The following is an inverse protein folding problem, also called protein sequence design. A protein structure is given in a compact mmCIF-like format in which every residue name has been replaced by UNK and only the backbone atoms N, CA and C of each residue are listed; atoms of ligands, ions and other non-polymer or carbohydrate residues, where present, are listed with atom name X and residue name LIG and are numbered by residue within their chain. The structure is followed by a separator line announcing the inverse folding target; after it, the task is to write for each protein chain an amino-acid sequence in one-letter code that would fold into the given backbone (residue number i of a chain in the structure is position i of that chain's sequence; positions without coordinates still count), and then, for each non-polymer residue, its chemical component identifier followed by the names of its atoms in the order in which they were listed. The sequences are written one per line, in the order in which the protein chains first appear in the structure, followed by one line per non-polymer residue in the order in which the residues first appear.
data_IF_623534191459
#
_entry.id   IF_623534191459
#
_cell.length_a   1.000
_cell.length_b   1.000
_cell.length_c   1.000
_cell.angle_alpha   90.00
_cell.angle_beta   90.00
_cell.angle_gamma   90.00
#
_symmetry.space_group_name_H-M   'P 1'
#
loop_
_entity.id
_entity.type
_entity.pdbx_description
1 polymer ?
#
# COMPACT_ATOMS: atom_id res chain seq x y z
N UNK A 1 1.92 -32.11 -8.98
CA UNK A 1 1.48 -31.18 -9.15
C UNK A 1 2.47 -29.45 -8.69
N UNK A 2 2.07 -28.13 -8.85
CA UNK A 2 2.74 -27.11 -8.82
C UNK A 2 2.12 -26.57 -7.26
N UNK A 3 3.07 -26.56 -6.05
CA UNK A 3 2.71 -26.21 -4.80
C UNK A 3 2.30 -25.12 -5.23
N UNK A 4 0.46 -25.03 -4.33
CA UNK A 4 -0.10 -23.41 -4.34
C UNK A 4 0.52 -22.53 -3.48
N UNK A 5 -0.07 -21.28 -3.12
CA UNK A 5 0.09 -20.59 -2.23
C UNK A 5 -1.59 -19.88 -2.22
N UNK A 6 -2.11 -20.14 -0.58
CA UNK A 6 -3.42 -19.70 -0.49
C UNK A 6 -3.32 -18.35 0.17
N UNK A 7 -3.88 -17.46 -0.59
CA UNK A 7 -3.69 -16.10 -0.63
C UNK A 7 -4.96 -15.63 0.23
N UNK A 8 -4.67 -14.70 0.92
CA UNK A 8 -6.31 -14.01 2.23
C UNK A 8 -5.96 -12.11 1.59
N UNK A 9 -6.89 -11.64 0.90
CA UNK A 9 -6.95 -10.38 0.75
C UNK A 9 -7.67 -9.43 1.54
N UNK A 10 -6.83 -8.81 2.66
CA UNK A 10 -7.55 -7.84 2.93
C UNK A 10 -7.87 -6.52 2.62
N UNK A 11 -8.61 -5.82 2.92
CA UNK A 11 -9.31 -4.43 2.31
C UNK A 11 -8.53 -4.32 0.72
N UNK A 12 -9.55 -5.09 -0.07
CA UNK A 12 -9.17 -5.91 -1.23
C UNK A 12 -9.66 -4.23 -2.29
N UNK A 13 -10.31 -3.38 -2.22
CA UNK A 13 -10.53 -2.37 -2.89
C UNK A 13 -11.11 -2.94 -4.44
N UNK A 14 -10.30 -2.64 -5.19
CA UNK A 14 -10.84 -3.24 -6.63
C UNK A 14 -9.90 -4.78 -6.90
N UNK A 15 -9.18 -4.78 -6.21
CA UNK A 15 -8.32 -5.90 -6.13
C UNK A 15 -7.52 -5.86 -6.47
N UNK A 16 -6.46 -4.85 -6.45
CA UNK A 16 -5.29 -4.79 -7.16
C UNK A 16 -3.66 -5.26 -6.54
N UNK A 17 -3.84 -6.20 -5.36
CA UNK A 17 -2.92 -7.12 -4.92
C UNK A 17 -3.31 -8.78 -5.51
N UNK A 18 -4.32 -8.96 -5.46
CA UNK A 18 -4.83 -10.30 -6.21
C UNK A 18 -4.55 -10.07 -7.76
N UNK A 19 -4.67 -8.86 -8.54
CA UNK A 19 -4.66 -8.82 -10.12
C UNK A 19 -3.12 -8.77 -9.98
N UNK A 20 -2.25 -8.19 -9.27
CA UNK A 20 -0.99 -8.36 -9.60
C UNK A 20 0.12 -9.63 -9.00
N UNK A 21 -0.70 -10.68 -7.94
CA UNK A 21 0.15 -11.54 -7.91
C UNK A 21 -0.68 -12.99 -8.71
N UNK A 22 -1.90 -12.99 -9.64
CA UNK A 22 -2.31 -13.52 -10.44
C UNK A 22 -1.39 -13.34 -12.08
N UNK A 23 -1.52 -11.92 -11.86
CA UNK A 23 -0.07 -12.03 -13.12
C UNK A 23 1.35 -12.35 -12.91
N UNK A 24 1.62 -12.27 -12.08
CA UNK A 24 3.21 -12.89 -11.30
C UNK A 24 2.94 -14.36 -12.02
N UNK A 25 2.48 -14.88 -11.07
CA UNK A 25 1.27 -16.44 -11.45
C UNK A 25 0.13 -17.20 -11.13
N UNK A 26 -0.72 -17.02 -11.73
CA UNK A 26 -2.22 -17.16 -11.45
C UNK A 26 -2.14 -19.10 -10.68
N UNK A 27 -1.39 -20.18 -11.49
CA UNK A 27 -1.41 -21.33 -10.96
C UNK A 27 -0.93 -21.40 -9.49
N UNK A 28 0.00 -20.52 -9.06
CA UNK A 28 0.60 -20.90 -7.31
C UNK A 28 -0.29 -19.92 -7.00
N UNK A 29 -0.66 -18.23 -6.98
CA UNK A 29 -1.07 -17.71 -5.89
C UNK A 29 -2.81 -17.77 -6.31
N UNK A 30 -3.00 -18.36 -5.49
CA UNK A 30 -4.64 -18.95 -5.28
C UNK A 30 -5.54 -17.77 -3.77
N UNK A 31 -6.38 -17.27 -4.66
CA UNK A 31 -7.05 -16.61 -3.30
C UNK A 31 -8.43 -16.62 -2.91
N UNK A 32 -7.90 -17.56 -1.85
CA UNK A 32 -8.76 -18.16 -1.43
C UNK A 32 -10.20 -17.50 -0.64
N UNK A 33 -9.78 -16.33 -0.10
CA UNK A 33 -10.81 -15.56 0.77
C UNK A 33 -10.02 -13.85 0.71
N UNK A 34 -10.99 -13.09 0.01
CA UNK A 34 -11.20 -11.57 -0.20
C UNK A 34 -12.42 -10.46 0.68
N UNK A 35 -11.74 -9.64 1.48
CA UNK A 35 -12.93 -9.07 2.15
C UNK A 35 -12.95 -6.96 1.67
N UNK A 36 -13.68 -6.78 1.48
CA UNK A 36 -13.77 -5.53 1.00
C UNK A 36 -15.19 -5.07 1.30
N UNK A 37 -15.28 -3.72 2.40
CA UNK A 37 -16.55 -3.14 2.79
C UNK A 37 -16.86 -1.87 3.12
N UNK A 38 -17.34 -0.74 2.40
CA UNK A 38 -17.25 0.71 3.31
C UNK A 38 -18.43 0.61 3.87
N UNK A 39 -18.03 1.17 4.76
CA UNK A 39 -19.44 1.20 5.83
C UNK A 39 -20.63 2.42 5.58
N UNK A 40 -20.03 3.42 4.93
CA UNK A 40 -20.29 5.02 4.64
C UNK A 40 -21.07 5.10 3.23
N UNK A 41 -21.17 3.59 3.26
CA UNK A 41 -21.79 3.51 1.61
C UNK A 41 -22.64 2.25 1.39
N UNK A 42 -24.26 3.05 1.19
CA UNK A 42 -25.09 2.06 0.48
C UNK A 42 -24.95 0.86 -0.90
N UNK A 43 -24.14 1.91 -1.52
CA UNK A 43 -23.95 0.78 -2.91
C UNK A 43 -22.01 0.29 -2.73
N UNK A 44 -22.21 -0.76 -2.79
CA UNK A 44 -20.48 -1.09 -2.67
C UNK A 44 -19.75 -1.24 -3.72
N UNK A 45 -19.61 -0.10 -4.31
CA UNK A 45 -18.90 -0.34 -5.90
C UNK A 45 -17.07 -0.87 -5.86
N UNK A 46 -16.76 -0.81 -4.51
CA UNK A 46 -15.56 -1.32 -4.88
C UNK A 46 -15.71 -2.83 -4.53
N UNK A 47 -16.05 -3.56 -4.01
CA UNK A 47 -16.45 -5.20 -3.96
C UNK A 47 -16.96 -5.66 -5.14
N UNK A 48 -18.65 -4.96 -5.24
CA UNK A 48 -19.12 -4.88 -6.66
C UNK A 48 -17.84 -5.49 -7.60
N UNK A 49 -17.02 -4.20 -7.43
CA UNK A 49 -15.90 -4.36 -9.30
C UNK A 49 -15.33 -5.26 -8.99
N UNK A 50 -14.81 -6.35 -7.51
CA UNK A 50 -13.86 -7.12 -7.67
C UNK A 50 -14.82 -8.26 -8.00
N UNK A 51 -16.12 -8.81 -7.07
CA UNK A 51 -16.75 -9.85 -7.78
C UNK A 51 -16.90 -10.08 -8.88
N UNK A 52 -17.11 -9.29 -10.16
CA UNK A 52 -16.92 -9.19 -11.33
C UNK A 52 -16.39 -9.28 -11.76
N UNK A 53 -14.62 -9.46 -11.70
CA UNK A 53 -13.61 -9.50 -12.25
C UNK A 53 -13.15 -10.73 -11.67
N UNK A 54 -13.04 -11.27 -10.57
CA UNK A 54 -12.31 -12.53 -9.90
C UNK A 54 -13.89 -13.08 -9.09
N UNK A 55 -13.88 -14.34 -10.29
CA UNK A 55 -15.58 -15.51 -9.80
C UNK A 55 -14.61 -16.63 -8.87
N UNK A 56 -13.50 -16.84 -8.62
CA UNK A 56 -12.89 -17.83 -7.56
C UNK A 56 -12.22 -17.37 -6.15
N UNK A 57 -12.29 -17.92 -5.12
CA UNK A 57 -12.92 -17.76 -3.87
C UNK A 57 -13.70 -17.41 -3.24
N UNK A 58 -13.70 -16.97 -1.66
CA UNK A 58 -14.76 -16.61 -1.06
C UNK A 58 -14.73 -15.34 -0.84
N UNK A 59 -15.71 -13.41 -1.55
CA UNK A 59 -15.53 -12.70 -1.54
C UNK A 59 -16.79 -12.33 -0.44
N UNK A 60 -16.02 -11.73 0.83
CA UNK A 60 -16.80 -10.90 1.69
C UNK A 60 -16.82 -9.32 1.63
N UNK A 61 -18.30 -9.11 2.14
CA UNK A 61 -18.83 -7.63 2.08
C UNK A 61 -19.26 -7.60 3.42
N UNK A 62 -18.67 -7.81 3.72
CA UNK A 62 -18.84 -7.46 5.68
C UNK A 62 -18.15 -6.58 6.70
N UNK A 63 -18.01 -5.93 7.58
CA UNK A 63 -17.20 -5.91 8.68
C UNK A 63 -16.27 -6.52 8.99
N UNK A 64 -15.17 -6.43 8.46
CA UNK A 64 -14.07 -7.61 8.94
C UNK A 64 -13.73 -7.08 10.38
N UNK A 65 -14.31 -6.76 11.24
CA UNK A 65 -14.75 -6.72 13.12
C UNK A 65 -15.07 -8.02 13.14
N UNK A 66 -16.20 -8.24 12.44
CA UNK A 66 -17.03 -8.83 12.88
C UNK A 66 -17.09 -10.83 11.82
N UNK A 67 -16.05 -10.55 11.23
CA UNK A 67 -15.77 -12.04 10.77
C UNK A 67 -15.42 -13.18 11.82
N UNK A 68 -15.71 -14.74 12.16
CA UNK A 68 -15.38 -14.95 13.09
C UNK A 68 -13.99 -15.60 12.94
N UNK A 69 -13.60 -15.99 14.12
CA UNK A 69 -12.13 -16.39 13.89
C UNK A 69 -12.19 -17.41 13.36
N UNK A 70 -12.84 -18.48 13.39
CA UNK A 70 -12.99 -20.04 12.61
C UNK A 70 -13.10 -20.10 11.35
N UNK A 71 -13.02 -18.77 10.97
CA UNK A 71 -13.07 -18.38 9.10
C UNK A 71 -11.67 -18.45 8.96
N UNK A 72 -10.60 -18.09 9.36
CA UNK A 72 -9.46 -17.80 9.13
C UNK A 72 -8.53 -18.61 9.43
N UNK A 73 -8.86 -19.85 10.52
CA UNK A 73 -8.20 -20.94 10.99
C UNK A 73 -8.47 -22.04 9.87
N UNK A 74 -9.60 -22.41 9.14
CA UNK A 74 -9.75 -22.92 8.35
C UNK A 74 -8.95 -22.77 6.63
N UNK A 75 -8.49 -21.71 6.66
CA UNK A 75 -8.46 -21.19 5.39
C UNK A 75 -7.12 -21.72 4.51
N UNK A 76 -5.93 -22.22 5.27
CA UNK A 76 -4.99 -22.41 5.57
C UNK A 76 -4.45 -21.75 4.58
N UNK A 77 -3.82 -20.23 5.25
CA UNK A 77 -3.31 -19.35 4.90
C UNK A 77 -1.91 -19.56 4.61
N UNK A 78 -1.21 -19.34 3.47
CA UNK A 78 -0.25 -18.89 3.47
C UNK A 78 0.55 -17.13 3.03
N UNK A 79 -0.17 -16.57 2.44
CA UNK A 79 0.08 -15.04 1.99
C UNK A 79 -1.30 -14.11 2.27
N UNK A 80 -1.05 -13.63 3.76
CA UNK A 80 -1.93 -12.39 3.86
C UNK A 80 -1.25 -11.33 2.86
N UNK A 81 -2.60 -10.63 2.36
CA UNK A 81 -1.94 -9.19 1.56
C UNK A 81 -3.47 -8.12 1.96
N UNK A 82 -2.80 -6.78 2.30
CA UNK A 82 -3.73 -6.04 2.92
C UNK A 82 -3.85 -4.27 2.74
N UNK A 83 -4.17 -3.42 1.65
CA UNK A 83 -4.02 -1.91 1.49
C UNK A 83 -4.68 -1.42 2.55
N UNK A 84 -4.29 -1.31 4.27
CA UNK A 84 -5.02 -1.23 5.17
C UNK A 84 -5.02 0.54 5.46
N UNK A 85 -6.51 1.09 5.43
CA UNK A 85 -6.84 2.06 5.95
C UNK A 85 -5.87 3.25 7.12
N UNK A 86 -5.16 4.17 6.45
CA UNK A 86 -4.31 4.81 7.65
C UNK A 86 -4.65 5.63 8.48
N UNK A 87 -5.27 5.44 9.56
CA UNK A 87 -5.62 5.76 11.09
C UNK A 87 -4.74 5.92 12.13
N UNK A 88 -4.91 7.00 12.78
CA UNK A 88 -3.66 6.53 13.82
C UNK A 88 -4.66 5.36 14.61
N UNK A 89 -2.95 5.26 15.39
CA UNK A 89 -3.40 4.14 16.16
C UNK A 89 -2.97 4.39 17.84
N UNK A 90 -4.39 3.95 18.13
CA UNK A 90 -4.03 4.13 19.58
C UNK A 90 -4.27 2.59 20.63
N UNK A 91 -3.45 2.63 21.33
CA UNK A 91 -3.39 1.65 22.48
C UNK A 91 -4.15 1.87 23.67
N UNK A 92 -5.44 1.14 24.43
CA UNK A 92 -6.17 1.53 25.77
C UNK A 92 -6.03 0.47 26.42
N UNK A 93 -5.82 1.20 28.13
CA UNK A 93 -6.24 -0.37 28.94
C UNK A 93 -7.85 -1.29 28.43
N UNK A 94 -8.19 -2.15 28.70
CA UNK A 94 -9.19 -2.33 30.02
C UNK A 94 -9.03 -2.05 31.12
N UNK A 95 -9.93 -1.63 31.84
CA UNK A 95 -9.73 -1.43 33.10
C UNK A 95 -9.80 -2.59 34.72
N UNK A 96 -9.64 -3.85 33.52
CA UNK A 96 -9.95 -4.99 34.10
C UNK A 96 -9.04 -6.07 33.96
N UNK A 97 -7.63 -5.71 34.10
CA UNK A 97 -6.45 -6.84 34.24
C UNK A 97 -6.23 -7.45 33.21
N UNK A 98 -7.27 -8.06 32.19
CA UNK A 98 -7.15 -8.48 31.13
C UNK A 98 -6.12 -8.22 30.13
N UNK A 99 -4.86 -9.29 29.35
CA UNK A 99 -4.39 -8.98 28.21
C UNK A 99 -4.47 -8.84 27.10
N UNK A 100 -5.63 -7.84 26.82
CA UNK A 100 -6.45 -7.10 25.25
C UNK A 100 -6.37 -5.63 25.19
N UNK A 101 -5.83 -5.62 24.13
CA UNK A 101 -5.52 -4.32 23.72
C UNK A 101 -6.85 -3.61 22.44
N UNK A 102 -7.54 -3.26 23.78
CA UNK A 102 -9.05 -2.03 23.23
C UNK A 102 -8.76 -0.81 22.58
N UNK A 103 -8.19 -0.45 21.70
CA UNK A 103 -8.09 1.15 21.25
C UNK A 103 -9.04 1.16 20.33
N UNK A 104 -10.07 2.01 20.73
CA UNK A 104 -11.09 2.63 19.51
C UNK A 104 -10.72 3.28 18.19
N UNK A 105 -9.53 3.32 18.00
CA UNK A 105 -9.03 4.31 16.87
C UNK A 105 -7.43 3.15 16.61
N UNK A 106 -7.31 2.98 15.06
CA UNK A 106 -6.04 1.92 14.72
C UNK A 106 -6.86 0.48 14.73
N UNK A 107 -8.18 0.35 14.64
CA UNK A 107 -8.84 -0.97 14.72
C UNK A 107 -8.78 -1.82 13.61
N UNK A 108 -8.36 -1.85 12.46
CA UNK A 108 -7.79 -2.39 11.24
C UNK A 108 -6.90 -3.14 10.87
N UNK A 109 -5.49 -2.24 11.81
CA UNK A 109 -4.38 -3.36 11.86
C UNK A 109 -4.57 -4.53 13.09
N UNK A 110 -5.49 -4.30 14.13
CA UNK A 110 -5.56 -5.10 15.11
C UNK A 110 -6.63 -6.58 14.19
N UNK A 111 -7.04 -6.03 13.17
CA UNK A 111 -7.80 -7.29 12.66
C UNK A 111 -6.67 -8.18 11.58
N UNK A 112 -5.46 -7.22 11.22
CA UNK A 112 -4.53 -8.10 10.20
C UNK A 112 -3.91 -9.06 11.29
N UNK A 113 -3.89 -8.25 12.96
CA UNK A 113 -3.19 -9.20 14.07
C UNK A 113 -3.55 -10.44 14.39
N UNK A 114 -5.10 -10.46 14.22
CA UNK A 114 -6.19 -10.82 14.59
C UNK A 114 -5.91 -12.17 13.37
N UNK A 115 -5.79 -11.94 12.38
CA UNK A 115 -6.01 -12.79 11.10
C UNK A 115 -4.49 -13.49 11.65
N UNK A 116 -3.41 -12.44 11.58
CA UNK A 116 -1.93 -13.42 11.98
C UNK A 116 -2.00 -14.49 12.96
N UNK A 117 -3.00 -14.13 14.44
CA UNK A 117 -2.36 -15.23 15.53
C UNK A 117 -3.69 -16.52 15.42
N UNK A 118 -4.97 -16.31 14.36
CA UNK A 118 -5.61 -17.56 13.67
C UNK A 118 -5.18 -18.55 13.22
N UNK A 119 -4.19 -17.82 12.06
CA UNK A 119 -3.47 -18.84 10.71
C UNK A 119 -2.26 -18.79 10.49
N UNK A 120 -1.12 -17.44 11.13
CA UNK A 120 0.15 -17.86 11.27
C UNK A 120 0.76 -18.46 9.85
N UNK A 121 0.41 -17.20 8.86
CA UNK A 121 0.94 -17.14 7.29
C UNK A 121 2.40 -17.37 7.15
N UNK A 122 2.68 -17.83 6.29
CA UNK A 122 4.37 -17.38 6.01
C UNK A 122 4.83 -16.69 5.35
N UNK A 123 3.73 -15.77 4.64
CA UNK A 123 3.89 -14.68 4.41
C UNK A 123 3.31 -13.51 4.47
N UNK A 124 3.29 -12.01 4.63
CA UNK A 124 2.24 -11.18 4.78
C UNK A 124 3.13 -9.94 4.38
N UNK A 125 2.42 -9.53 3.36
CA UNK A 125 2.62 -7.84 2.55
C UNK A 125 1.45 -7.10 2.79
N UNK A 126 2.07 -5.68 3.16
CA UNK A 126 1.18 -4.77 3.58
C UNK A 126 1.56 -4.01 2.70
N UNK A 127 0.51 -2.60 2.49
CA UNK A 127 0.34 -1.81 1.87
C UNK A 127 0.03 -0.44 2.24
N UNK A 128 0.68 0.75 2.64
CA UNK A 128 0.03 2.17 3.34
C UNK A 128 1.14 3.32 2.80
N UNK A 129 0.87 4.37 3.04
CA UNK A 129 0.94 5.75 2.90
C UNK A 129 2.24 5.53 3.23
N UNK A 130 3.51 6.65 3.08
CA UNK A 130 4.97 6.41 3.51
C UNK A 130 4.86 7.38 4.95
N UNK A 131 3.60 7.94 4.80
CA UNK A 131 3.36 8.50 6.52
C UNK A 131 3.14 7.55 7.74
N UNK A 132 3.16 6.59 7.42
CA UNK A 132 2.91 5.50 8.43
C UNK A 132 4.50 5.17 9.27
N UNK A 133 5.91 5.58 8.90
CA UNK A 133 6.69 5.26 9.49
C UNK A 133 7.15 6.49 10.41
N UNK A 134 6.10 7.75 10.22
CA UNK A 134 5.94 8.73 10.96
C UNK A 134 5.15 8.98 11.66
N UNK A 135 4.05 8.18 11.82
CA UNK A 135 3.09 8.09 12.54
C UNK A 135 2.85 8.05 14.61
N UNK A 136 2.17 8.11 15.51
CA UNK A 136 1.50 9.84 14.99
C UNK A 136 1.85 10.68 14.64
N UNK A 137 1.73 11.96 14.61
CA UNK A 137 2.03 13.35 14.27
C UNK A 137 2.43 14.08 15.56
N UNK A 138 1.89 13.67 16.36
CA UNK A 138 2.26 13.74 17.92
C UNK A 138 3.44 13.30 19.08
N UNK A 139 4.00 11.94 18.26
CA UNK A 139 4.79 11.17 18.64
C UNK A 139 5.37 10.31 17.68
N UNK A 140 6.31 10.95 17.09
CA UNK A 140 6.86 10.45 15.06
C UNK A 140 7.53 8.66 15.87
N UNK A 141 6.91 8.12 14.76
CA UNK A 141 7.49 6.44 14.38
C UNK A 141 6.77 5.50 15.51
N UNK A 142 5.96 6.06 16.52
CA UNK A 142 5.87 4.88 17.72
C UNK A 142 4.51 4.25 16.82
N UNK A 143 3.48 4.34 16.12
CA UNK A 143 2.72 3.93 15.72
C UNK A 143 3.16 2.78 14.46
N UNK A 144 4.29 2.75 13.91
CA UNK A 144 5.36 2.05 13.17
C UNK A 144 5.95 1.09 14.20
N UNK A 145 6.13 1.07 15.29
CA UNK A 145 7.33 0.48 16.13
C UNK A 145 6.36 -0.40 16.82
N UNK A 146 5.05 0.24 17.23
CA UNK A 146 3.77 -1.19 17.49
C UNK A 146 3.65 -2.54 16.67
N UNK A 147 3.32 -1.38 15.26
CA UNK A 147 3.15 -2.99 14.18
C UNK A 147 4.53 -3.80 14.19
N UNK A 148 5.72 -2.93 14.27
CA UNK A 148 7.00 -3.78 13.99
C UNK A 148 6.73 -4.44 15.84
N UNK A 149 6.93 -4.47 16.87
CA UNK A 149 6.44 -5.52 17.89
C UNK A 149 5.97 -5.87 17.63
N UNK A 150 4.85 -5.71 16.98
CA UNK A 150 3.65 -6.91 16.80
C UNK A 150 4.00 -8.41 16.17
N UNK A 151 4.72 -7.73 15.08
CA UNK A 151 5.30 -8.78 14.27
C UNK A 151 6.00 -9.55 14.60
N UNK A 152 7.20 -8.91 15.49
CA UNK A 152 8.30 -9.75 16.31
C UNK A 152 7.51 -10.74 17.47
N UNK A 153 6.52 -10.38 17.77
CA UNK A 153 5.69 -10.87 19.14
C UNK A 153 5.23 -12.06 18.83
N UNK A 154 4.59 -12.17 17.38
CA UNK A 154 4.31 -12.99 16.32
C UNK A 154 5.48 -14.06 15.98
N UNK A 155 6.82 -13.83 16.02
CA UNK A 155 7.60 -14.50 15.43
C UNK A 155 7.86 -14.37 13.98
N UNK A 156 8.04 -13.13 13.50
CA UNK A 156 7.97 -12.23 11.92
C UNK A 156 9.52 -11.89 11.95
N UNK A 157 9.91 -11.86 10.89
CA UNK A 157 10.89 -10.73 10.55
C UNK A 157 10.20 -10.06 9.82
N UNK A 158 10.77 -8.74 9.22
CA UNK A 158 9.62 -7.58 8.92
C UNK A 158 11.26 -6.53 8.08
N UNK A 159 10.68 -7.04 6.97
CA UNK A 159 11.61 -5.39 5.99
C UNK A 159 10.43 -4.44 6.17
N UNK A 160 10.89 -3.46 4.96
CA UNK A 160 9.86 -2.14 4.57
C UNK A 160 10.76 -1.52 3.76
N UNK A 161 9.56 -1.36 2.65
CA UNK A 161 10.61 0.09 2.19
C UNK A 161 9.52 0.89 1.22
N UNK A 162 9.82 2.50 0.89
CA UNK A 162 9.04 2.73 0.50
C UNK A 162 9.30 2.66 -0.71
N UNK A 163 8.80 2.45 -1.58
CA UNK A 163 8.91 2.76 -3.42
C UNK A 163 8.01 3.83 -4.02
N UNK A 164 8.53 4.22 -5.13
CA UNK A 164 7.86 5.32 -5.61
C UNK A 164 7.70 4.22 -7.27
N UNK A 165 6.06 4.47 -7.96
CA UNK A 165 6.09 3.37 -9.09
C UNK A 165 6.39 3.73 -9.95
N UNK A 166 6.69 4.94 -10.66
CA UNK A 166 7.71 5.38 -11.62
C UNK A 166 9.35 5.74 -11.24
N UNK A 167 9.86 5.61 -10.46
CA UNK A 167 11.00 4.66 -10.32
C UNK A 167 10.92 3.47 -10.90
N UNK A 168 10.29 2.64 -10.89
CA UNK A 168 10.24 0.90 -11.31
C UNK A 168 9.51 0.74 -12.06
N UNK A 169 9.03 1.52 -13.52
CA UNK A 169 8.80 1.12 -14.18
C UNK A 169 7.19 1.53 -14.73
N UNK A 170 6.45 2.29 -13.54
CA UNK A 170 5.03 2.48 -14.20
C UNK A 170 4.81 3.99 -14.32
N UNK A 171 3.47 4.26 -14.38
CA UNK A 171 3.30 5.68 -15.38
C UNK A 171 2.96 6.81 -14.28
N UNK A 172 2.83 6.24 -12.91
CA UNK A 172 2.43 7.10 -11.87
C UNK A 172 3.66 7.29 -10.59
N UNK A 173 3.81 8.65 -10.37
CA UNK A 173 4.80 9.21 -9.14
C UNK A 173 3.55 8.65 -7.75
N UNK A 174 3.97 7.64 -7.40
CA UNK A 174 2.70 7.17 -6.59
C UNK A 174 4.12 6.46 -5.49
N UNK A 175 3.85 6.93 -4.39
CA UNK A 175 4.82 6.85 -3.08
C UNK A 175 3.95 5.89 -2.39
N UNK A 176 4.06 5.04 -1.94
CA UNK A 176 4.00 3.93 -0.83
C UNK A 176 4.89 3.33 0.10
N UNK A 177 4.37 3.00 1.14
CA UNK A 177 5.64 2.03 2.12
C UNK A 177 4.96 0.47 1.78
N UNK A 178 5.92 -0.55 1.41
CA UNK A 178 5.22 -1.90 1.22
C UNK A 178 6.09 -2.63 3.06
N UNK A 179 5.47 -3.03 3.39
CA UNK A 179 5.62 -4.42 4.41
C UNK A 179 5.87 -5.66 3.76
N UNK A 180 6.97 -5.96 4.49
CA UNK A 180 7.26 -7.53 3.86
C UNK A 180 7.59 -8.03 5.46
N UNK A 181 6.41 -8.90 5.62
CA UNK A 181 7.08 -9.76 6.35
C UNK A 181 6.96 -11.43 6.80
N UNK A 182 7.80 -12.12 7.21
CA UNK A 182 7.82 -13.57 6.66
C UNK A 182 8.35 -14.51 8.12
N UNK A 183 7.75 -15.24 8.38
CA UNK A 183 7.92 -16.56 9.49
C UNK A 183 9.72 -16.56 9.59
N UNK A 184 9.84 -16.78 10.84
CA UNK A 184 11.19 -16.85 11.48
C UNK A 184 11.77 -17.96 11.32
N UNK A 185 11.14 -19.19 10.77
CA UNK A 185 11.85 -20.47 10.70
C UNK A 185 11.48 -21.00 9.31
N UNK A 186 11.61 -19.92 8.45
CA UNK A 186 11.79 -19.90 6.78
C UNK A 186 12.88 -20.21 6.50
N UNK A 187 13.37 -21.21 5.47
CA UNK A 187 14.45 -21.25 4.76
C UNK A 187 15.20 -19.83 4.42
N UNK A 188 14.44 -19.43 4.21
CA UNK A 188 14.32 -18.04 3.43
C UNK A 188 15.10 -16.59 4.63
N UNK A 189 14.35 -16.92 6.05
CA UNK A 189 14.57 -16.65 7.82
C UNK A 189 16.21 -16.78 7.66
N UNK A 190 16.22 -17.64 7.60
CA UNK A 190 17.77 -18.51 8.12
C UNK A 190 18.49 -17.62 7.30
N UNK A 191 18.14 -17.33 6.19
CA UNK A 191 19.41 -17.06 5.05
C UNK A 191 19.80 -15.89 5.12
N UNK A 192 18.54 -15.26 5.49
CA UNK A 192 19.03 -13.42 6.03
C UNK A 192 19.83 -13.18 7.33
N UNK A 193 19.74 -14.14 8.15
CA UNK A 193 20.34 -14.29 9.26
C UNK A 193 22.20 -14.59 9.10
N UNK A 194 22.60 -14.57 7.96
CA UNK A 194 23.89 -14.53 7.29
C UNK A 194 24.60 -13.28 7.01
N UNK A 195 23.47 -12.66 6.36
CA UNK A 195 23.91 -11.34 6.34
C UNK A 195 23.79 -10.28 7.36
N UNK A 196 24.63 -9.09 7.33
CA UNK A 196 24.54 -8.22 8.16
C UNK A 196 23.31 -7.07 7.55
N UNK A 197 22.45 -6.58 8.42
CA UNK A 197 21.26 -5.55 8.76
C UNK A 197 21.26 -4.62 7.46
N UNK A 198 22.11 -4.05 6.94
CA UNK A 198 22.59 -2.98 5.84
C UNK A 198 22.91 -3.82 4.38
N UNK A 199 22.93 -4.81 4.75
CA UNK A 199 23.23 -5.83 3.46
C UNK A 199 21.96 -6.19 3.27
N UNK A 200 21.11 -6.69 3.63
CA UNK A 200 19.66 -7.07 3.77
C UNK A 200 18.97 -5.58 2.89
N UNK A 201 19.16 -4.65 3.45
CA UNK A 201 18.61 -3.70 2.93
C UNK A 201 18.99 -3.09 1.87
N UNK A 202 20.29 -2.88 1.60
CA UNK A 202 20.79 -2.56 0.26
C UNK A 202 20.94 -4.12 -1.04
N UNK A 203 20.94 -5.20 -0.68
CA UNK A 203 21.19 -6.11 -1.47
C UNK A 203 20.15 -7.52 -1.63
N UNK A 204 20.18 -8.26 -0.37
CA UNK A 204 19.98 -9.56 -0.02
C UNK A 204 18.32 -9.47 0.20
N UNK A 205 18.02 -8.64 1.13
CA UNK A 205 16.45 -8.75 1.26
C UNK A 205 15.29 -9.11 -0.01
N UNK A 206 14.24 -8.95 0.66
CA UNK A 206 13.22 -8.73 -0.62
C UNK A 206 12.99 -7.59 -1.43
N UNK A 207 12.97 -6.85 -0.51
CA UNK A 207 12.87 -5.26 -1.41
C UNK A 207 13.82 -4.99 -2.19
N UNK A 208 15.09 -5.29 -1.14
CA UNK A 208 16.75 -5.45 -2.75
C UNK A 208 16.51 -5.45 -3.74
N UNK A 209 16.04 -7.20 -3.89
CA UNK A 209 15.83 -7.95 -4.83
C UNK A 209 15.00 -7.50 -6.01
N UNK A 210 13.51 -7.07 -5.42
CA UNK A 210 12.55 -6.49 -6.19
C UNK A 210 12.77 -5.24 -6.64
N UNK A 211 13.49 -3.98 -5.54
CA UNK A 211 13.16 -2.89 -6.13
C UNK A 211 14.66 -2.49 -6.03
N UNK A 212 15.78 -2.43 -6.75
CA UNK A 212 17.34 -2.45 -6.13
C UNK A 212 17.62 -0.57 -6.34
N UNK A 213 18.45 -0.41 -5.26
CA UNK A 213 18.58 1.12 -4.59
C UNK A 213 20.51 1.21 -5.22
N UNK A 214 20.43 2.04 -4.87
CA UNK A 214 22.41 2.33 -4.41
C UNK A 214 22.57 2.01 -3.21
N UNK A 215 23.72 1.41 -3.33
CA UNK A 215 24.64 0.08 -2.14
C UNK A 215 24.67 1.51 -0.85
N UNK A 216 24.42 2.82 -0.76
CA UNK A 216 25.35 3.41 0.19
C UNK A 216 23.55 4.81 0.97
N UNK A 217 23.51 4.90 1.93
CA UNK A 217 22.72 5.84 2.55
C UNK A 217 22.26 6.80 2.09
N UNK A 218 21.98 7.55 1.71
CA UNK A 218 21.48 8.95 0.62
C UNK A 218 21.88 9.91 1.90
N UNK A 219 22.79 10.51 2.04
CA UNK A 219 23.08 11.22 2.93
C UNK A 219 23.67 10.52 4.19
N UNK A 220 24.15 9.47 4.05
CA UNK A 220 24.31 9.17 5.41
C UNK A 220 23.47 9.01 6.38
N UNK A 221 22.47 8.64 6.02
CA UNK A 221 21.22 8.97 6.93
C UNK A 221 20.68 7.42 7.24
N UNK A 222 21.22 6.49 8.38
CA UNK A 222 20.98 5.66 8.86
C UNK A 222 20.49 5.40 10.30
N UNK A 223 20.50 4.60 10.63
CA UNK A 223 20.06 4.31 12.06
C UNK A 223 20.06 3.21 12.43
N UNK A 224 20.76 1.98 13.58
CA UNK A 224 19.77 1.07 13.95
C UNK A 224 19.99 0.81 15.48
N UNK A 225 18.52 0.66 15.91
CA UNK A 225 18.63 0.62 17.43
C UNK A 225 18.00 -0.64 17.73
N UNK A 226 17.25 -1.24 18.97
CA UNK A 226 16.20 -2.35 19.17
C UNK A 226 14.60 -2.09 19.97
N UNK A 227 13.71 -2.27 19.67
CA UNK A 227 12.45 -1.90 20.10
C UNK A 227 12.19 -2.03 21.46
N UNK A 228 11.82 -1.51 22.28
CA UNK A 228 11.52 -2.13 23.78
C UNK A 228 10.58 -3.52 23.75
N UNK A 229 11.47 -4.35 24.96
CA UNK A 229 10.21 -5.48 24.63
C UNK A 229 8.94 -5.24 25.15
N UNK A 230 8.39 -4.46 26.03
CA UNK A 230 7.15 -4.18 26.49
C UNK A 230 6.35 -3.28 25.78
N UNK A 231 5.35 -3.60 24.34
CA UNK A 231 4.46 -2.69 24.02
C UNK A 231 3.66 -1.41 24.71
N UNK A 232 3.91 -1.37 25.87
CA UNK A 232 3.60 -0.07 26.75
C UNK A 232 4.18 0.41 26.81
N UNK A 233 6.02 0.37 26.61
CA UNK A 233 7.15 1.41 26.87
C UNK A 233 6.59 2.11 25.56
N UNK A 234 6.74 0.95 24.24
CA UNK A 234 6.84 1.91 22.92
C UNK A 234 5.70 2.67 23.04
N UNK A 235 4.47 2.32 23.31
CA UNK A 235 3.28 3.28 23.41
C UNK A 235 3.42 4.66 24.31
N UNK A 236 3.79 4.28 25.60
CA UNK A 236 4.14 5.72 26.42
C UNK A 236 5.13 6.60 25.81
N UNK A 237 6.38 6.04 25.31
CA UNK A 237 7.94 6.68 25.07
C UNK A 237 8.48 6.49 24.21
N UNK A 238 8.22 5.21 23.19
CA UNK A 238 9.10 5.79 22.06
C UNK A 238 8.61 6.55 20.64
N UNK A 239 9.69 7.09 20.57
CA UNK A 239 9.51 8.58 19.48
C UNK A 239 11.24 7.91 18.67
N UNK A 240 10.71 7.72 17.49
CA UNK A 240 11.93 7.37 16.29
C UNK A 240 11.48 8.14 14.89
N UNK A 241 12.90 7.99 14.43
CA UNK A 241 13.08 8.57 12.93
C UNK A 241 12.81 7.33 11.61
N UNK A 242 11.82 6.53 11.62
CA UNK A 242 12.15 5.52 10.49
C UNK A 242 12.41 5.99 9.17
N UNK A 243 13.39 5.61 8.29
CA UNK A 243 13.45 5.97 7.48
C UNK A 243 13.22 4.85 6.32
N UNK A 244 13.02 5.33 4.66
CA UNK A 244 12.48 5.00 3.82
C UNK A 244 12.20 3.34 3.23
N UNK A 245 13.69 2.80 4.00
CA UNK A 245 13.43 1.29 3.82
C UNK A 245 14.20 1.09 5.48
N UNK A 246 14.13 -0.28 6.03
CA UNK A 246 14.63 -1.45 6.61
C UNK A 246 14.45 -2.62 6.84
N UNK A 247 14.96 -3.26 7.59
CA UNK A 247 14.97 -4.54 8.45
C UNK A 247 14.48 -4.90 9.64
N UNK A 248 13.61 -5.28 10.32
CA UNK A 248 13.56 -5.54 11.80
C UNK A 248 13.83 -7.10 12.09
N UNK A 249 15.24 -7.73 12.68
CA UNK A 249 14.88 -9.22 12.95
C UNK A 249 15.09 -9.62 14.68
N UNK A 250 14.46 -10.07 15.22
CA UNK A 250 14.26 -10.15 16.73
C UNK A 250 14.20 -8.74 17.72
N UNK A 251 13.38 -8.18 17.12
CA UNK A 251 13.43 -6.59 17.92
C UNK A 251 14.54 -5.66 17.79
N UNK A 252 15.30 -6.13 17.00
CA UNK A 252 16.41 -5.15 16.47
C UNK A 252 16.39 -4.76 14.79
N UNK A 253 16.69 -3.38 14.82
CA UNK A 253 15.95 -2.86 13.39
C UNK A 253 17.36 -1.98 12.99
N UNK A 254 17.47 -1.92 11.91
CA UNK A 254 18.34 -1.08 10.92
C UNK A 254 17.18 -0.50 9.84
N UNK A 255 17.71 1.13 9.74
CA UNK A 255 16.72 1.51 8.62
C UNK A 255 17.55 2.81 7.78
N UNK A 256 17.07 3.14 6.75
CA UNK A 256 18.49 4.17 5.77
C UNK A 256 17.45 4.83 4.81
N UNK A 257 18.05 5.70 4.92
CA UNK A 257 17.21 6.71 3.74
C UNK A 257 17.54 6.09 2.40
N UNK A 258 17.07 5.38 1.63
CA UNK A 258 17.28 4.81 -0.24
C UNK A 258 17.49 5.47 -1.20
N UNK A 259 18.23 5.31 -2.27
CA UNK A 259 17.90 6.35 -3.43
C UNK A 259 17.88 4.94 -4.86
N UNK A 260 17.34 5.17 -5.07
CA UNK A 260 17.02 4.29 -6.81
C UNK A 260 18.16 3.89 -7.25
N UNK A 261 18.57 2.58 -7.57
CA UNK A 261 19.59 2.69 -8.60
C UNK A 261 19.57 2.92 -9.97
N UNK A 262 18.41 2.65 -10.66
CA UNK A 262 18.33 3.28 -11.82
C UNK A 262 16.29 3.40 -11.83
N UNK A 263 16.08 4.20 -12.34
CA UNK A 263 14.98 5.32 -12.74
C UNK A 263 14.47 4.80 -13.92
N UNK A 264 13.11 4.25 -13.86
CA UNK A 264 12.65 3.73 -15.52
C UNK A 264 11.02 4.00 -14.93
N UNK A 265 10.53 4.66 -16.00
CA UNK A 265 8.97 5.57 -15.99
C UNK A 265 8.11 5.64 -17.57
N UNK A 266 7.10 5.40 -17.45
CA UNK A 266 5.91 5.37 -18.18
C UNK A 266 5.74 6.41 -18.45
N UNK A 267 5.84 7.40 -19.92
CA UNK A 267 5.49 8.92 -20.03
C UNK A 267 3.52 8.72 -20.01
N UNK A 268 2.72 9.55 -19.07
CA UNK A 268 1.87 9.68 -19.48
C UNK A 268 1.30 9.57 -21.13
N UNK A 269 1.79 9.99 -21.90
CA UNK A 269 1.67 10.25 -23.21
C UNK A 269 1.60 8.64 -23.95
N UNK A 270 2.09 7.73 -23.15
CA UNK A 270 1.99 6.60 -23.58
C UNK A 270 0.55 5.60 -23.00
N UNK A 271 0.21 6.18 -22.17
CA UNK A 271 -1.13 5.55 -21.26
C UNK A 271 -2.71 5.79 -21.81
N UNK A 272 -2.77 7.66 -22.78
CA UNK A 272 -3.13 8.21 -22.79
C UNK A 272 -4.45 7.29 -23.57
N UNK A 273 -5.83 7.71 -24.24
CA UNK A 273 -6.75 7.25 -24.94
C UNK A 273 -5.80 8.16 -26.30
N UNK A 274 -6.38 7.58 -27.58
CA UNK A 274 -6.66 8.01 -28.99
C UNK A 274 -7.59 9.41 -28.54
N UNK A 275 -7.41 10.53 -28.91
CA UNK A 275 -8.63 11.72 -28.61
C UNK A 275 -9.77 11.32 -29.29
N UNK A 276 -9.97 10.55 -30.61
CA UNK A 276 -11.27 9.98 -31.33
C UNK A 276 -11.99 8.94 -30.78
N UNK A 277 -11.52 8.73 -29.74
CA UNK A 277 -12.16 7.70 -28.41
C UNK A 277 -12.53 8.30 -27.21
N UNK A 278 -12.21 9.98 -27.12
CA UNK A 278 -12.30 10.05 -25.78
C UNK A 278 -13.76 11.26 -25.85
N UNK A 279 -15.02 11.04 -24.98
CA UNK A 279 -16.02 11.55 -25.26
C UNK A 279 -15.70 13.44 -24.79
N UNK A 280 -16.31 14.26 -25.43
CA UNK A 280 -16.43 15.26 -25.31
C UNK A 280 -16.80 15.96 -23.87
N UNK A 281 -17.18 15.25 -23.32
CA UNK A 281 -17.96 15.80 -21.49
C UNK A 281 -16.23 15.89 -20.69
N UNK A 282 -15.29 14.98 -20.99
CA UNK A 282 -13.84 15.49 -20.39
C UNK A 282 -12.62 16.29 -20.87
N UNK A 283 -13.64 17.20 -21.71
CA UNK A 283 -12.71 18.67 -22.53
C UNK A 283 -13.17 19.43 -21.52
N UNK A 284 -12.04 20.64 -21.05
CA UNK A 284 -12.66 21.38 -19.99
C UNK A 284 -13.51 22.71 -20.82
N UNK A 285 -14.46 22.58 -19.99
CA UNK A 285 -15.41 24.24 -20.54
C UNK A 285 -14.68 25.29 -19.85
N UNK A 286 -14.85 26.44 -20.97
CA UNK A 286 -13.93 27.83 -20.48
C UNK A 286 -14.03 28.35 -18.70
N UNK A 287 -15.65 27.66 -18.24
CA UNK A 287 -15.64 28.23 -16.92
C UNK A 287 -14.61 27.26 -16.25
N UNK A 288 -14.63 26.28 -16.21
CA UNK A 288 -13.74 24.85 -15.68
C UNK A 288 -12.34 25.38 -16.25
N UNK A 289 -11.66 25.69 -17.25
CA UNK A 289 -10.46 25.97 -17.45
C UNK A 289 -9.92 27.62 -16.53
N UNK A 290 -10.92 28.71 -16.17
CA UNK A 290 -10.80 30.20 -15.78
C UNK A 290 -10.70 29.45 -13.71
N UNK A 291 -11.30 28.25 -13.58
CA UNK A 291 -11.53 27.95 -11.88
C UNK A 291 -9.90 27.19 -11.80
N UNK A 292 -9.59 26.16 -13.04
CA UNK A 292 -8.53 25.30 -12.78
C UNK A 292 -7.03 26.88 -12.66
N UNK A 293 -7.20 27.44 -13.56
CA UNK A 293 -5.95 28.79 -14.02
C UNK A 293 -5.96 29.15 -12.27
N UNK A 294 -7.37 29.62 -11.66
CA UNK A 294 -7.14 30.27 -10.71
C UNK A 294 -6.28 29.07 -9.60
N UNK A 295 -7.08 27.70 -9.52
CA UNK A 295 -6.87 26.51 -8.18
C UNK A 295 -5.25 26.87 -8.37
N UNK A 296 -4.62 26.25 -9.42
CA UNK A 296 -3.47 25.94 -9.77
C UNK A 296 -2.30 27.70 -9.94
N UNK A 297 -2.70 28.70 -9.66
CA UNK A 297 -2.04 29.75 -10.18
C UNK A 297 -1.32 29.89 -8.40
N UNK A 298 -0.49 30.86 -8.34
CA UNK A 298 0.09 31.05 -7.00
C UNK A 298 -1.57 32.22 -6.49
N UNK A 299 -0.98 31.99 -5.02
CA UNK A 299 -2.25 32.92 -4.17
C UNK A 299 -1.97 33.67 -2.55
N UNK A 300 -2.48 34.62 -2.34
CA UNK A 300 -1.77 34.75 -1.14
C UNK A 300 -2.74 35.68 -0.20
N UNK A 301 -3.74 34.99 0.60
CA UNK A 301 -4.90 35.13 0.96
C UNK A 301 -4.81 35.38 2.87
N UNK A 302 -5.74 36.52 3.04
CA UNK A 302 -5.52 36.58 4.80
C UNK A 302 -7.04 35.97 4.95
N UNK A 303 -6.82 34.86 5.80
CA UNK A 303 -7.69 34.23 6.69
C UNK A 303 -7.55 34.37 7.79
N UNK A 304 -8.78 34.21 9.08
CA UNK A 304 -8.94 34.04 10.30
C UNK A 304 -8.98 32.92 10.30
N UNK A 305 -8.37 32.44 11.67
CA UNK A 305 -8.67 31.00 12.20
C UNK A 305 -9.84 31.19 12.89
N UNK A 306 -10.05 30.30 13.86
CA UNK A 306 -11.50 29.65 14.45
C UNK A 306 -11.40 30.76 15.90
N UNK A 307 -10.05 30.89 16.47
CA UNK A 307 -9.61 31.45 17.64
C UNK A 307 -9.67 32.97 16.97
N UNK A 308 -9.80 33.48 16.44
CA UNK A 308 -9.73 34.50 15.52
C UNK A 308 -8.31 35.45 15.25
N UNK A 309 -7.36 34.72 15.08
CA UNK A 309 -6.14 34.97 14.62
C UNK A 309 -5.83 35.15 13.02
N UNK A 310 -5.82 36.20 12.77
CA UNK A 310 -5.52 36.92 11.18
C UNK A 310 -4.38 36.17 10.82
N UNK A 311 -3.92 35.08 9.97
CA UNK A 311 -2.95 34.94 9.29
C UNK A 311 -3.15 34.82 7.45
N UNK A 312 -1.70 34.90 6.85
CA UNK A 312 -1.60 34.98 5.57
C UNK A 312 -1.85 33.15 5.24
N UNK A 313 -2.88 33.14 3.84
CA UNK A 313 -2.93 31.94 3.53
C UNK A 313 -1.78 31.84 2.37
N UNK A 314 -0.78 31.85 2.33
CA UNK A 314 -0.04 31.48 1.05
C UNK A 314 0.27 30.21 -0.16
N UNK A 315 -0.19 30.24 -1.29
CA UNK A 315 0.13 28.52 -1.86
C UNK A 315 0.88 28.99 -3.18
N UNK A 316 1.80 28.29 -3.52
CA UNK A 316 2.45 28.47 -4.75
C UNK A 316 1.78 27.78 -5.20
N UNK A 317 2.27 28.67 -6.96
CA UNK A 317 1.66 28.28 -8.44
C UNK A 317 2.01 26.62 -8.75
N UNK A 318 1.44 25.71 -9.70
CA UNK A 318 1.11 24.53 -10.13
C UNK A 318 1.28 24.58 -11.79
N UNK A 319 2.23 24.26 -12.41
CA UNK A 319 1.63 23.95 -14.15
C UNK A 319 0.13 23.93 -14.45
N UNK A 320 0.41 24.23 -15.42
CA UNK A 320 -1.58 24.60 -15.79
C UNK A 320 -1.96 22.78 -16.16
N UNK A 321 -1.17 22.23 -16.62
CA UNK A 321 -1.67 20.44 -17.02
C UNK A 321 -0.06 20.07 -16.61
N UNK A 322 -0.84 18.50 -16.53
CA UNK A 322 0.06 17.35 -16.31
C UNK A 322 1.02 17.31 -17.49
N UNK A 323 2.60 16.53 -17.04
CA UNK A 323 3.41 16.89 -18.52
C UNK A 323 3.30 15.17 -18.99
N UNK A 324 2.91 15.69 -20.19
CA UNK A 324 2.74 14.09 -21.48
C UNK A 324 4.22 13.51 -21.31
N UNK A 325 5.54 14.00 -21.28
CA UNK A 325 6.79 13.91 -21.41
C UNK A 325 7.13 12.87 -20.15
N UNK A 326 6.25 13.35 -18.99
CA UNK A 326 7.21 12.52 -17.68
C UNK A 326 6.06 11.51 -16.95
N UNK A 327 6.03 10.74 -15.95
CA UNK A 327 5.02 10.12 -15.21
C UNK A 327 3.95 11.13 -14.62
N UNK A 328 2.76 10.49 -14.65
CA UNK A 328 1.63 11.15 -13.83
C UNK A 328 1.70 11.78 -12.52
N UNK A 329 1.40 12.29 -11.79
CA UNK A 329 1.32 12.66 -10.15
C UNK A 329 0.32 11.59 -9.65
N UNK A 330 0.33 11.50 -8.65
CA UNK A 330 -0.52 10.32 -7.62
C UNK A 330 -1.51 10.73 -7.87
N UNK A 331 -2.26 9.88 -8.22
CA UNK A 331 -3.72 10.28 -8.29
C UNK A 331 -4.54 10.13 -7.06
N UNK A 332 -5.27 11.13 -6.94
CA UNK A 332 -5.68 11.02 -5.29
C UNK A 332 -7.41 10.77 -5.45
N UNK A 333 -7.95 10.04 -4.40
CA UNK A 333 -9.67 9.81 -4.20
C UNK A 333 -10.74 11.05 -4.61
N UNK A 334 -10.17 11.92 -4.57
CA UNK A 334 -10.60 13.54 -4.99
C UNK A 334 -10.01 13.60 -6.75
N UNK A 335 -10.14 12.53 -7.08
CA UNK A 335 -9.86 13.11 -8.56
C UNK A 335 -11.02 13.55 -9.35
N UNK A 336 -12.11 12.54 -9.28
CA UNK A 336 -12.97 13.24 -9.73
C UNK A 336 -13.99 14.41 -9.13
N UNK A 337 -13.13 15.43 -8.59
CA UNK A 337 -13.42 16.49 -8.17
C UNK A 337 -13.08 17.91 -8.22
N UNK A 338 -13.19 19.11 -8.73
CA UNK A 338 -12.41 20.18 -9.46
C UNK A 338 -11.42 20.86 -8.03
N UNK A 339 -10.38 20.55 -7.88
CA UNK A 339 -9.63 20.67 -7.05
C UNK A 339 -7.89 20.73 -8.09
N UNK A 340 -7.13 21.52 -7.15
CA UNK A 340 -6.04 21.91 -8.19
C UNK A 340 -5.32 20.57 -8.20
N UNK A 341 -5.22 18.95 -7.58
CA UNK A 341 -4.41 18.03 -8.03
C UNK A 341 -4.70 17.24 -9.13
N UNK A 342 -6.60 17.70 -9.08
CA UNK A 342 -7.05 16.79 -10.06
C UNK A 342 -5.96 16.59 -11.55
N UNK A 343 -5.69 15.51 -12.14
CA UNK A 343 -5.08 15.58 -13.28
C UNK A 343 -6.22 16.39 -14.75
N UNK A 344 -4.89 17.16 -15.08
CA UNK A 344 -5.53 17.81 -16.80
C UNK A 344 -4.36 17.46 -17.99
N UNK A 345 -4.13 17.01 -18.88
CA UNK A 345 -3.78 17.11 -19.79
C UNK A 345 -3.78 18.14 -20.94
N UNK A 346 -2.55 17.74 -21.61
CA UNK A 346 -3.27 19.21 -23.17
C UNK A 346 -2.57 18.36 -24.26
N UNK A 347 -3.40 17.76 -24.89
CA UNK A 347 -3.26 17.31 -26.50
C UNK A 347 -3.86 18.10 -27.63
N UNK A 348 -3.06 18.10 -28.71
CA UNK A 348 -3.23 19.56 -29.66
C UNK A 348 -4.21 20.13 -29.59
N UNK A 349 -3.68 21.03 -28.62
CA UNK A 349 -4.16 22.40 -28.16
C UNK A 349 -5.47 22.42 -27.51
N UNK A 350 -6.13 21.12 -26.82
CA UNK A 350 -7.03 20.64 -25.91
C UNK A 350 -6.60 20.51 -24.56
N UNK A 351 -7.42 21.01 -23.36
CA UNK A 351 -7.60 20.59 -22.41
C UNK A 351 -8.19 19.92 -21.94
N UNK A 352 -8.35 18.73 -21.12
CA UNK A 352 -9.22 17.65 -20.68
C UNK A 352 -8.59 16.76 -19.34
N UNK A 353 -9.87 16.14 -18.89
CA UNK A 353 -9.54 15.41 -17.37
C UNK A 353 -9.20 13.66 -18.53
N UNK A 354 -8.17 13.46 -17.19
CA UNK A 354 -7.92 12.05 -17.51
C UNK A 354 -9.62 11.70 -17.65
N UNK A 355 -9.62 10.35 -18.35
CA UNK A 355 -10.58 9.36 -18.49
C UNK A 355 -10.42 8.28 -17.26
N UNK A 356 -11.56 7.59 -17.33
CA UNK A 356 -11.56 6.36 -16.39
C UNK A 356 -10.57 5.30 -16.58
N UNK A 357 -10.59 5.11 -17.70
CA UNK A 357 -9.46 4.02 -18.49
C UNK A 357 -8.01 4.57 -18.39
N UNK A 358 -8.35 5.89 -18.27
CA UNK A 358 -6.57 6.29 -18.71
C UNK A 358 -6.39 6.10 -16.88
N UNK A 359 -7.29 6.42 -15.94
CA UNK A 359 -6.39 6.22 -14.64
C UNK A 359 -6.92 4.81 -14.22
N UNK A 360 -7.29 3.61 -15.03
CA UNK A 360 -6.75 2.20 -14.83
C UNK A 360 -5.69 2.10 -15.05
N UNK A 361 -5.33 2.35 -16.36
CA UNK A 361 -3.83 1.96 -17.18
C UNK A 361 -2.46 3.09 -16.44
N UNK A 362 -3.23 4.00 -15.67
CA UNK A 362 -2.31 4.67 -14.90
C UNK A 362 -1.80 4.24 -13.01
N UNK A 363 -2.94 3.24 -12.83
CA UNK A 363 -2.92 2.37 -11.91
C UNK A 363 -2.58 0.97 -12.37
N UNK A 364 -1.93 0.58 -13.78
CA UNK A 364 -1.00 -0.73 -14.35
C UNK A 364 -2.38 -1.61 -14.25
N UNK A 365 -4.18 -1.03 -14.37
CA UNK A 365 -5.03 -2.42 -14.38
C UNK A 365 -5.65 -2.34 -16.24
N UNK A 366 -6.26 -3.26 -15.92
CA UNK A 366 -6.56 -3.67 -17.72
C UNK A 366 -8.11 -2.36 -17.95
N UNK A 367 -8.42 -2.00 -19.33
CA UNK A 367 -8.97 -1.46 -19.86
C UNK A 367 -10.58 -1.95 -19.06
N UNK A 368 -11.77 -0.81 -18.64
CA UNK A 368 -12.82 -1.74 -18.08
C UNK A 368 -12.82 -2.10 -16.65
N UNK A 369 -11.51 -2.30 -16.10
CA UNK A 369 -11.58 -3.07 -14.83
C UNK A 369 -12.81 -2.24 -13.82
N UNK A 370 -12.80 -0.77 -13.76
CA UNK A 370 -14.10 -0.69 -12.66
C UNK A 370 -15.38 -0.22 -13.69
N UNK A 371 -15.67 -0.56 -14.79
CA UNK A 371 -16.76 -0.42 -15.27
C UNK A 371 -18.13 -1.26 -14.78
N UNK A 372 -18.49 -0.05 -14.80
CA UNK A 372 -20.36 -0.40 -14.60
C UNK A 372 -21.08 0.11 -13.51
N UNK A 373 -19.84 0.99 -12.24
CA UNK A 373 -19.93 2.55 -11.64
C UNK A 373 -19.65 3.40 -12.22
N UNK A 374 -20.14 5.00 -11.49
CA UNK A 374 -20.31 5.83 -11.91
C UNK A 374 -19.21 6.55 -12.37
N UNK A 375 -18.14 7.14 -12.89
CA UNK A 375 -17.31 7.95 -13.39
C UNK A 375 -16.22 8.55 -12.44
N UNK A 376 -17.13 8.99 -11.10
CA UNK A 376 -17.15 9.80 -9.73
C UNK A 376 -16.16 8.51 -9.03
N UNK A 377 -17.00 7.43 -9.18
CA UNK A 377 -16.66 6.01 -8.39
C UNK A 377 -15.28 5.55 -9.32
N UNK A 378 -14.78 5.40 -10.57
CA UNK A 378 -14.43 4.76 -11.06
C UNK A 378 -12.99 5.36 -10.30
N UNK A 379 -12.84 6.90 -10.47
CA UNK A 379 -11.82 7.62 -10.10
C UNK A 379 -11.78 7.46 -8.53
N UNK A 380 -12.31 7.84 -7.52
CA UNK A 380 -12.53 7.24 -6.28
C UNK A 380 -11.48 5.94 -6.38
N UNK A 381 -12.01 5.09 -6.48
CA UNK A 381 -11.51 3.88 -6.74
C UNK A 381 -10.26 3.78 -6.88
N UNK A 382 -9.98 4.08 -8.35
CA UNK A 382 -8.57 4.75 -8.67
C UNK A 382 -7.21 5.18 -7.48
N UNK A 383 -7.87 6.04 -6.87
CA UNK A 383 -7.19 7.06 -6.09
C UNK A 383 -6.71 6.29 -5.28
N UNK A 384 -7.53 5.14 -4.73
CA UNK A 384 -6.77 4.64 -3.63
C UNK A 384 -6.68 3.22 -3.79
N UNK A 385 -6.26 2.70 -5.02
CA UNK A 385 -5.71 1.16 -5.75
C UNK A 385 -4.67 1.30 -5.33
N UNK A 386 -3.66 0.31 -5.61
CA UNK A 386 -2.33 -0.07 -5.79
C UNK A 386 -2.05 0.22 -7.33
N UNK A 387 -0.64 0.00 -7.50
CA UNK A 387 -0.13 -0.08 -9.13
C UNK A 387 0.33 -1.69 -9.06
N UNK A 388 -0.97 -2.04 -10.22
CA UNK A 388 -0.20 -3.22 -10.03
C UNK A 388 0.90 -3.89 -10.72
N UNK A 389 1.71 -3.32 -11.74
CA UNK A 389 2.89 -3.86 -11.53
C UNK A 389 3.92 -3.84 -10.51
N UNK A 390 3.80 -3.04 -9.23
CA UNK A 390 4.64 -3.28 -7.88
C UNK A 390 4.15 -4.71 -7.21
N UNK A 391 2.83 -4.75 -7.09
CA UNK A 391 2.62 -6.40 -6.59
C UNK A 391 2.94 -7.77 -7.81
N UNK A 392 2.91 -7.42 -8.77
CA UNK A 392 3.44 -8.29 -10.23
C UNK A 392 4.90 -8.79 -9.47
N UNK A 393 5.84 -7.59 -9.32
CA UNK A 393 7.41 -7.94 -9.05
C UNK A 393 7.56 -8.19 -7.75
N UNK A 394 6.88 -7.73 -6.92
CA UNK A 394 6.62 -8.53 -5.61
C UNK A 394 6.38 -9.90 -5.45
N UNK A 395 5.15 -10.21 -6.44
CA UNK A 395 4.84 -11.97 -6.36
C UNK A 395 5.63 -12.59 -6.90
N UNK A 396 6.34 -12.16 -8.04
CA UNK A 396 7.51 -12.72 -8.56
C UNK A 396 8.64 -13.20 -7.54
N UNK A 397 9.44 -11.92 -6.87
CA UNK A 397 10.26 -12.40 -5.41
C UNK A 397 9.86 -13.56 -4.60
N UNK A 398 8.39 -13.36 -4.62
CA UNK A 398 7.78 -14.25 -3.26
C UNK A 398 7.91 -15.49 -4.10
N UNK A 399 7.43 -15.71 -5.54
CA UNK A 399 7.99 -16.91 -5.80
C UNK A 399 9.15 -17.85 -6.10
N UNK A 400 10.33 -17.17 -6.41
CA UNK A 400 11.70 -17.06 -5.92
C UNK A 400 12.02 -17.84 -4.85
N UNK A 401 11.26 -17.08 -3.35
CA UNK A 401 11.63 -17.18 -2.29
C UNK A 401 10.78 -18.39 -1.94
N UNK A 402 9.50 -18.77 -2.63
CA UNK A 402 8.87 -20.46 -1.87
C UNK A 402 9.34 -21.32 -2.61
N UNK A 403 10.27 -21.24 -3.73
CA UNK A 403 10.64 -22.16 -4.54
C UNK A 403 11.82 -23.03 -3.98
N UNK A 404 12.52 -22.00 -3.28
CA UNK A 404 13.78 -21.71 -2.43
C UNK A 404 13.71 -22.79 -1.42
N UNK A 405 12.08 -22.91 -0.43
CA UNK A 405 11.64 -23.07 0.68
C UNK A 405 12.06 -24.71 0.49
N UNK A 406 12.76 -25.43 1.47
CA UNK A 406 12.37 -26.88 1.36
C UNK A 406 11.40 -27.41 2.16
N UNK A 407 10.62 -28.27 1.80
CA UNK A 407 9.33 -29.23 2.31
C UNK A 407 10.40 -29.73 3.68
N UNK A 408 9.30 -28.65 5.14
CA UNK A 408 9.90 -29.61 6.09
C UNK A 408 9.02 -30.73 6.36
N UNK A 409 9.63 -31.74 7.36
CA UNK A 409 9.24 -32.99 7.57
C UNK A 409 7.91 -32.85 8.77
N UNK A 410 7.56 -31.47 8.81
CA UNK A 410 6.59 -31.16 9.73
C UNK A 410 5.66 -31.28 9.11
N UNK A 411 5.64 -30.74 7.53
CA UNK A 411 4.23 -30.21 7.17
C UNK A 411 3.97 -31.55 6.11
N UNK A 412 4.58 -32.89 6.45
CA UNK A 412 4.39 -34.23 6.36
C UNK A 412 3.42 -35.00 7.14
N UNK A 413 3.89 -35.42 8.58
CA UNK A 413 3.39 -35.65 10.00
C UNK A 413 1.66 -34.87 9.77
N UNK A 414 1.56 -34.03 8.86
CA UNK A 414 0.24 -33.40 9.11
C UNK A 414 -0.82 -34.06 7.89
N UNK A 415 -0.09 -34.47 6.97
CA UNK A 415 -0.48 -35.18 5.84
C UNK A 415 -0.93 -37.13 5.86
N UNK A 416 -0.58 -37.66 6.76
CA UNK A 416 -0.64 -39.08 7.40
C UNK A 416 -1.40 -39.32 8.32
#
# INVERSE_FOLDING_TARGET
MSKTLNVVELFAGVGGFRLGLEKANSDVFKTVWANQWEPSRKTQDAFNCYTRNFTEGIHSNEDITTVPDETFQQLEIDLLVGGFPCQDYSVARSLSGEKGLQGKKGVLFWEIKRVLENSHPKYVLLENVDRLLKSPSKQRGRDFAIMLATFRDLNYIVEWRVVNAAEYGSAQKRRRVFIFAYKRDLDFAENQFKFKKNEIVYKEGFFAKTFPVKSEPYKGRETADKLPQDVLQISDNFSFGFHTAGVMMDGEFFTAQTEVANESFIPLKNIILDESEVDNKFYLTGAQAEKFAYLRGPKKIERTSATGHKYFFAEGGMSPTDDLQGPGRTMLTSEGSVNRSTHIIEVNGRKRFLTPIECERLNSFPDNWTEGMPDRMRYFCMGNALVVDLIKKMGQTILEIDADEKVTSEQIELLI
#
